data_IF_348812794557
#
_entry.id   IF_348812794557
#
_cell.length_a   1.000
_cell.length_b   1.000
_cell.length_c   1.000
_cell.angle_alpha   90.00
_cell.angle_beta   90.00
_cell.angle_gamma   90.00
#
_symmetry.space_group_name_H-M   'P 1'
#
loop_
_entity.id
_entity.type
_entity.pdbx_description
1 polymer ?
#
# COMPACT_ATOMS: atom_id res chain seq x y z
N UNK A 1 48.27 8.22 42.62
CA UNK A 1 47.25 9.63 41.28
C UNK A 1 47.69 9.58 40.01
N UNK A 2 47.12 8.49 39.43
CA UNK A 2 46.17 9.30 38.31
C UNK A 2 46.65 10.04 37.30
N UNK A 3 46.83 9.96 35.97
CA UNK A 3 46.32 9.12 35.06
C UNK A 3 47.02 8.41 33.49
N UNK A 4 47.19 7.66 33.41
CA UNK A 4 47.02 6.72 31.85
C UNK A 4 46.77 7.97 30.79
N UNK A 5 47.21 8.28 29.94
CA UNK A 5 46.70 8.72 28.68
C UNK A 5 46.53 7.53 27.85
N UNK A 6 45.29 7.07 27.36
CA UNK A 6 45.09 6.09 26.03
C UNK A 6 44.65 6.95 24.98
N UNK A 7 45.50 7.00 24.25
CA UNK A 7 45.28 7.73 22.39
C UNK A 7 44.77 6.21 21.71
N UNK A 8 43.50 6.72 21.90
CA UNK A 8 41.91 6.23 20.90
C UNK A 8 42.12 6.76 19.16
N UNK A 9 42.97 6.18 18.51
CA UNK A 9 42.89 5.84 16.79
C UNK A 9 41.66 6.12 16.55
N UNK A 10 40.69 7.21 15.99
CA UNK A 10 40.18 7.34 14.99
C UNK A 10 40.04 6.42 14.04
N UNK A 11 39.49 5.57 13.12
CA UNK A 11 39.49 5.42 12.10
C UNK A 11 38.01 5.94 11.17
N UNK A 12 38.74 6.66 9.90
CA UNK A 12 37.83 7.52 9.62
C UNK A 12 37.07 6.66 8.32
N UNK A 13 36.22 6.41 8.42
CA UNK A 13 35.46 5.35 7.58
C UNK A 13 35.57 6.49 6.31
N UNK A 14 35.66 6.04 5.21
CA UNK A 14 35.63 6.82 3.80
C UNK A 14 34.23 6.28 3.66
N UNK A 15 33.48 7.17 3.33
CA UNK A 15 31.85 6.92 2.72
C UNK A 15 31.77 7.18 1.13
N UNK A 16 32.22 5.99 0.26
CA UNK A 16 32.26 6.18 -1.12
C UNK A 16 30.56 6.44 -1.51
N UNK A 17 29.94 7.68 -1.91
CA UNK A 17 28.75 7.66 -2.82
C UNK A 17 29.29 7.64 -4.25
N UNK A 18 28.64 6.82 -4.54
CA UNK A 18 28.65 6.54 -6.02
C UNK A 18 27.30 6.84 -6.31
N UNK A 19 26.78 8.19 -7.01
CA UNK A 19 26.37 8.61 -7.69
C UNK A 19 25.69 8.18 -9.10
N UNK A 20 25.12 6.93 -8.91
CA UNK A 20 24.23 6.78 -10.32
C UNK A 20 23.59 7.40 -10.64
N UNK A 21 24.14 8.34 -11.98
CA UNK A 21 23.09 8.80 -12.91
C UNK A 21 22.44 7.97 -13.23
N UNK A 22 21.05 7.10 -13.20
CA UNK A 22 20.47 6.34 -14.39
C UNK A 22 19.46 7.20 -14.60
N UNK A 23 19.68 7.69 -16.09
CA UNK A 23 18.81 8.03 -17.26
C UNK A 23 18.32 7.26 -18.17
N UNK A 24 17.56 6.81 -17.40
CA UNK A 24 16.27 5.83 -18.78
C UNK A 24 15.03 6.71 -18.76
N UNK A 25 14.61 6.53 -19.53
CA UNK A 25 13.00 6.54 -20.00
C UNK A 25 12.18 5.38 -19.90
N UNK A 26 11.94 4.82 -18.56
CA UNK A 26 10.98 3.97 -18.12
C UNK A 26 10.38 4.03 -16.75
N UNK A 27 9.39 3.65 -16.32
CA UNK A 27 8.26 4.00 -15.42
C UNK A 27 9.48 3.74 -14.42
N UNK A 28 9.77 4.84 -13.10
CA UNK A 28 10.63 5.10 -12.27
C UNK A 28 10.08 3.24 -11.20
N UNK A 29 10.70 2.66 -10.86
CA UNK A 29 10.31 1.58 -10.19
C UNK A 29 10.60 2.13 -8.82
N UNK A 30 9.40 2.29 -8.52
CA UNK A 30 9.02 3.24 -7.09
C UNK A 30 9.69 2.04 -5.96
N UNK A 31 10.11 2.31 -4.86
CA UNK A 31 10.48 1.43 -3.55
C UNK A 31 9.11 1.11 -3.38
N UNK A 32 9.22 -0.09 -2.18
CA UNK A 32 8.09 -0.79 -1.80
C UNK A 32 7.87 -0.29 -0.54
N UNK A 33 6.99 0.12 0.00
CA UNK A 33 6.43 0.92 1.06
C UNK A 33 6.45 0.33 2.19
N UNK A 34 6.49 1.04 3.28
CA UNK A 34 6.99 0.64 4.56
C UNK A 34 5.55 -0.42 5.24
N UNK A 35 5.47 -1.55 5.43
CA UNK A 35 4.81 -2.40 5.66
C UNK A 35 4.35 -1.94 7.01
N UNK A 36 2.68 -2.01 6.81
CA UNK A 36 1.73 -1.04 7.83
C UNK A 36 0.92 -2.40 7.87
N UNK A 37 0.58 -2.78 9.24
CA UNK A 37 -0.58 -3.57 9.73
C UNK A 37 -2.06 -2.76 9.90
N UNK A 38 -3.20 -2.88 9.47
CA UNK A 38 -4.27 -1.95 9.14
C UNK A 38 -5.34 -2.65 10.43
N UNK A 39 -5.06 -3.96 10.49
CA UNK A 39 -5.88 -4.55 12.14
C UNK A 39 -5.59 -3.72 12.87
N UNK A 40 -4.62 -2.86 13.56
CA UNK A 40 -4.64 -2.50 14.15
C UNK A 40 -4.45 -1.05 14.32
N UNK A 41 -5.34 -0.41 13.11
CA UNK A 41 -5.53 0.98 12.92
C UNK A 41 -4.32 1.62 12.47
N UNK A 42 -3.40 1.06 12.48
CA UNK A 42 -2.07 1.63 11.90
C UNK A 42 -2.44 2.86 10.79
N UNK A 43 -2.95 2.26 9.08
CA UNK A 43 -3.13 3.15 8.51
C UNK A 43 -3.98 4.19 8.79
N UNK A 44 -5.07 4.09 9.56
CA UNK A 44 -5.88 5.28 10.13
C UNK A 44 -5.28 6.48 11.02
N UNK A 45 -4.05 5.39 12.03
CA UNK A 45 -3.58 6.54 12.45
C UNK A 45 -1.97 7.42 11.97
N UNK A 46 -1.60 6.88 10.79
CA UNK A 46 -0.94 7.55 9.84
C UNK A 46 -2.01 8.92 9.31
N UNK A 47 -3.61 9.05 9.28
CA UNK A 47 -4.16 9.66 8.61
C UNK A 47 -4.72 11.11 9.19
N UNK A 48 -4.05 10.62 10.69
CA UNK A 48 -4.05 11.40 11.39
C UNK A 48 -2.90 12.73 11.65
N UNK A 49 -2.12 12.48 11.05
CA UNK A 49 -0.71 13.88 10.91
C UNK A 49 -0.57 14.29 9.46
N UNK A 50 -0.88 15.04 9.38
CA UNK A 50 -0.20 15.89 8.04
C UNK A 50 1.00 15.88 7.25
N UNK A 51 2.21 15.36 8.09
CA UNK A 51 3.20 14.95 8.14
C UNK A 51 3.60 13.39 7.45
N UNK A 52 2.94 12.63 7.13
CA UNK A 52 2.25 11.30 6.84
C UNK A 52 2.00 11.24 4.96
N UNK A 53 1.93 12.90 4.59
CA UNK A 53 1.89 13.38 3.55
C UNK A 53 2.93 13.09 2.45
N UNK A 54 2.66 11.88 1.27
CA UNK A 54 3.83 11.80 0.24
C UNK A 54 4.43 10.05 0.94
N UNK A 55 4.06 9.69 2.14
CA UNK A 55 4.93 8.71 2.20
C UNK A 55 4.47 7.44 1.74
N UNK A 56 4.98 6.30 1.42
CA UNK A 56 4.92 5.01 0.77
C UNK A 56 4.62 4.05 1.98
N UNK A 57 3.70 3.44 1.90
CA UNK A 57 3.30 2.40 2.90
C UNK A 57 2.69 1.25 2.59
N UNK A 58 2.62 0.06 2.59
CA UNK A 58 2.15 -1.23 2.44
C UNK A 58 1.50 -2.10 3.56
N UNK A 59 0.28 -3.21 2.64
CA UNK A 59 -0.75 -3.91 3.63
C UNK A 59 -0.45 -5.25 2.78
N UNK A 60 -0.19 -5.83 3.93
CA UNK A 60 -0.55 -7.90 2.98
C UNK A 60 -1.51 -7.99 3.49
N UNK A 61 -2.54 -8.53 2.30
CA UNK A 61 -3.98 -9.50 1.90
C UNK A 61 -4.29 -10.74 0.94
N UNK A 62 -5.61 -10.49 0.84
CA UNK A 62 -6.06 -11.29 -0.49
C UNK A 62 -6.83 -9.83 -1.16
N UNK A 63 -6.69 -10.06 -2.30
CA UNK A 63 -7.68 -9.03 -3.53
C UNK A 63 -9.22 -9.29 -3.39
N UNK A 64 -9.49 -9.02 -3.54
CA UNK A 64 -11.09 -8.92 -3.69
C UNK A 64 -12.14 -8.29 -4.05
N UNK A 65 -12.45 -8.05 -4.99
CA UNK A 65 -13.96 -6.89 -5.64
C UNK A 65 -14.95 -6.73 -4.86
N UNK A 66 -15.24 -5.35 -5.04
CA UNK A 66 -16.49 -5.01 -4.37
C UNK A 66 -17.86 -5.42 -4.55
N UNK A 67 -18.30 -6.27 -5.52
CA UNK A 67 -19.11 -6.99 -6.46
C UNK A 67 -18.94 -7.54 -7.92
N UNK A 68 -20.03 -7.55 -8.62
CA UNK A 68 -19.70 -7.61 -10.24
C UNK A 68 -18.62 -6.84 -10.88
N UNK A 69 -17.76 -6.99 -11.92
CA UNK A 69 -16.79 -5.78 -12.00
C UNK A 69 -17.53 -5.56 -13.93
N UNK A 70 -18.22 -4.26 -13.64
CA UNK A 70 -18.65 -4.07 -15.18
C UNK A 70 -17.66 -2.94 -15.52
N UNK A 71 -17.51 -4.10 -17.33
CA UNK A 71 -16.58 -3.55 -18.11
C UNK A 71 -17.36 -2.60 -19.06
N UNK A 72 -17.05 -1.10 -18.35
CA UNK A 72 -17.26 0.19 -18.99
C UNK A 72 -16.40 1.02 -19.54
N UNK A 73 -16.81 1.95 -20.11
CA UNK A 73 -15.64 2.97 -20.63
C UNK A 73 -15.76 4.06 -19.21
N UNK A 74 -14.50 4.20 -18.60
CA UNK A 74 -14.85 4.85 -17.24
C UNK A 74 -15.07 4.71 -15.83
N UNK A 75 -15.20 3.13 -16.18
CA UNK A 75 -15.33 2.74 -14.51
C UNK A 75 -14.08 1.82 -14.19
N UNK A 76 -12.93 2.44 -13.57
CA UNK A 76 -12.46 1.85 -13.02
C UNK A 76 -12.72 0.53 -11.35
N UNK A 77 -12.36 -0.52 -11.68
CA UNK A 77 -12.69 -1.03 -10.42
C UNK A 77 -12.38 -1.13 -9.38
N UNK A 78 -13.17 -1.11 -8.00
CA UNK A 78 -12.71 -0.78 -6.63
C UNK A 78 -12.06 -2.20 -5.92
N UNK A 79 -10.71 -1.91 -6.21
CA UNK A 79 -10.12 -3.62 -5.07
C UNK A 79 -9.79 -3.21 -4.03
N UNK A 80 -10.49 -4.29 -3.34
CA UNK A 80 -10.48 -4.12 -1.50
C UNK A 80 -9.08 -5.17 -1.48
N UNK A 81 -8.60 -5.63 -0.59
CA UNK A 81 -7.51 -6.54 0.42
C UNK A 81 -8.12 -6.22 1.87
N UNK A 82 -8.28 -8.10 1.76
CA UNK A 82 -9.04 -8.42 2.84
C UNK A 82 -8.24 -9.01 4.05
N UNK A 83 -8.11 -9.41 4.96
CA UNK A 83 -7.29 -10.57 5.39
C UNK A 83 -7.04 -11.86 5.42
N UNK A 84 -8.47 -12.11 4.91
CA UNK A 84 -8.79 -13.85 4.27
C UNK A 84 -9.08 -13.76 3.18
N UNK A 85 -8.74 -15.13 2.39
CA UNK A 85 -9.52 -15.24 0.92
C UNK A 85 -10.92 -15.01 0.83
N UNK A 86 -11.32 -15.15 -0.61
CA UNK A 86 -12.87 -15.10 -1.11
C UNK A 86 -13.92 -13.71 -0.24
N UNK A 87 -13.00 -12.64 -0.63
CA UNK A 87 -13.68 -11.54 -0.08
C UNK A 87 -14.14 -11.51 1.51
N UNK A 88 -13.73 -12.94 2.91
CA UNK A 88 -13.72 -13.03 3.89
C UNK A 88 -12.61 -12.11 4.92
N UNK A 89 -12.97 -12.39 6.00
CA UNK A 89 -12.67 -11.50 7.05
C UNK A 89 -12.91 -9.85 7.12
N UNK A 90 -11.63 -9.22 7.64
CA UNK A 90 -11.53 -7.59 7.79
C UNK A 90 -10.69 -6.91 6.66
N UNK A 91 -11.78 -5.87 5.90
CA UNK A 91 -11.21 -5.00 4.61
C UNK A 91 -10.03 -4.08 5.60
N UNK A 92 -8.73 -4.52 4.88
CA UNK A 92 -7.54 -3.90 5.14
C UNK A 92 -7.05 -2.65 4.59
N UNK A 93 -7.77 -2.42 3.14
CA UNK A 93 -7.76 -1.21 2.22
C UNK A 93 -8.46 -1.69 0.87
N UNK A 94 -8.69 -0.17 0.77
CA UNK A 94 -9.81 -0.35 -0.92
C UNK A 94 -8.82 0.70 -1.50
N UNK A 95 -9.21 0.57 -2.85
CA UNK A 95 -8.74 1.70 -3.87
C UNK A 95 -8.93 1.26 -5.28
N UNK A 96 -8.88 2.40 -6.55
CA UNK A 96 -9.13 2.23 -7.76
C UNK A 96 -8.04 1.89 -8.11
N UNK A 97 -8.19 0.76 -9.55
CA UNK A 97 -7.39 0.21 -10.02
C UNK A 97 -7.69 0.06 -12.22
N UNK A 98 -6.48 0.70 -12.88
CA UNK A 98 -7.62 0.81 -14.18
C UNK A 98 -7.28 -0.62 -14.38
N UNK A 99 -8.43 -0.96 -15.52
CA UNK A 99 -8.04 -1.73 -16.48
C UNK A 99 -6.94 -2.04 -17.64
N UNK A 100 -6.45 -3.18 -17.46
CA UNK A 100 -5.79 -3.34 -18.80
C UNK A 100 -4.69 -4.75 -19.28
N UNK A 101 -3.50 -4.74 -19.31
CA UNK A 101 -2.31 -5.77 -19.72
C UNK A 101 -1.34 -5.34 -19.02
N UNK A 102 -0.78 -4.60 -18.52
CA UNK A 102 0.44 -3.59 -18.14
C UNK A 102 0.74 -3.82 -16.51
N UNK A 103 1.62 -2.73 -16.19
CA UNK A 103 1.94 -2.80 -14.89
C UNK A 103 0.90 -2.76 -14.05
N UNK A 104 0.83 -3.07 -12.37
CA UNK A 104 -0.38 -2.74 -11.54
C UNK A 104 -1.93 -2.18 -12.17
N UNK A 105 -1.94 -3.09 -13.33
CA UNK A 105 -3.09 -2.56 -13.92
C UNK A 105 -4.13 -4.52 -13.42
N UNK A 106 -5.17 -4.63 -14.10
CA UNK A 106 -6.15 -5.61 -13.27
C UNK A 106 -6.95 -6.16 -15.06
N UNK A 107 -6.30 -7.17 -15.57
CA UNK A 107 -7.18 -7.75 -17.00
C UNK A 107 -8.26 -8.64 -16.19
N UNK A 108 -9.50 -8.31 -17.14
CA UNK A 108 -10.71 -9.28 -16.75
C UNK A 108 -11.35 -9.16 -18.29
N UNK A 109 -11.18 -10.67 -18.87
CA UNK A 109 -12.23 -11.12 -19.59
C UNK A 109 -13.37 -10.57 -20.52
N UNK A 110 -13.81 -10.86 -21.07
CA UNK A 110 -15.53 -10.77 -21.34
C UNK A 110 -16.56 -11.29 -20.90
N UNK A 111 -16.14 -12.47 -20.39
CA UNK A 111 -16.88 -13.33 -19.28
C UNK A 111 -15.80 -14.24 -18.61
N UNK A 112 -16.51 -14.02 -17.20
CA UNK A 112 -15.29 -14.03 -16.49
C UNK A 112 -15.88 -14.85 -15.00
N UNK A 113 -15.23 -15.31 -13.94
CA UNK A 113 -15.81 -15.45 -12.78
C UNK A 113 -14.19 -14.61 -11.77
N UNK A 114 -14.20 -14.69 -10.52
CA UNK A 114 -13.47 -14.07 -9.62
C UNK A 114 -12.09 -15.22 -9.53
N UNK A 115 -12.66 -16.26 -10.05
CA UNK A 115 -10.75 -17.02 -10.53
C UNK A 115 -10.06 -17.41 -11.79
N UNK A 116 -11.07 -16.66 -12.64
CA UNK A 116 -10.00 -16.06 -13.49
C UNK A 116 -9.04 -14.70 -13.49
N UNK A 117 -9.19 -14.16 -13.07
CA UNK A 117 -9.17 -12.97 -12.42
C UNK A 117 -7.21 -12.99 -12.62
N UNK A 118 -6.48 -12.23 -12.83
CA UNK A 118 -5.12 -12.43 -12.69
C UNK A 118 -4.61 -10.89 -12.38
N UNK A 119 -3.36 -10.79 -11.76
CA UNK A 119 -2.96 -9.25 -11.17
C UNK A 119 -1.10 -10.11 -11.87
N UNK A 120 -0.73 -8.85 -12.34
CA UNK A 120 0.70 -8.26 -12.92
C UNK A 120 1.09 -7.56 -11.80
N UNK A 121 2.14 -8.27 -11.07
CA UNK A 121 3.19 -7.57 -9.89
C UNK A 121 4.03 -6.24 -10.63
N UNK A 122 5.11 -5.44 -9.72
CA UNK A 122 5.74 -4.31 -10.52
C UNK A 122 6.71 -5.05 -11.77
N UNK A 123 7.01 -6.45 -11.39
CA UNK A 123 8.16 -6.79 -12.50
C UNK A 123 7.14 -7.57 -13.99
N UNK A 124 6.15 -7.52 -13.99
CA UNK A 124 4.63 -8.26 -14.81
C UNK A 124 4.97 -9.07 -14.81
N UNK A 125 5.48 -9.79 -13.73
CA UNK A 125 5.05 -11.05 -13.57
C UNK A 125 3.21 -11.56 -13.15
N UNK A 126 2.96 -12.78 -13.47
CA UNK A 126 1.61 -13.54 -13.44
C UNK A 126 1.26 -14.03 -11.78
N UNK A 127 0.34 -13.48 -11.13
CA UNK A 127 -0.39 -13.75 -10.23
C UNK A 127 -1.52 -14.44 -10.01
N UNK A 128 -2.05 -15.08 -9.49
CA UNK A 128 -3.69 -16.03 -9.52
C UNK A 128 -3.85 -14.91 -8.41
N UNK A 129 -5.35 -14.36 -8.53
CA UNK A 129 -6.15 -13.46 -7.80
C UNK A 129 -6.30 -14.37 -5.90
N UNK A 130 -6.03 -15.79 -5.89
CA UNK A 130 -6.23 -16.29 -4.81
C UNK A 130 -4.58 -16.32 -3.43
N UNK A 131 -3.75 -15.65 -4.37
CA UNK A 131 -2.01 -15.64 -3.86
C UNK A 131 -2.45 -14.29 -2.89
N UNK A 132 -1.55 -14.45 -2.38
CA UNK A 132 -1.01 -13.90 -0.99
C UNK A 132 -0.02 -12.91 -1.53
N UNK A 133 -0.39 -11.03 -1.50
CA UNK A 133 0.38 -10.23 -2.24
C UNK A 133 0.54 -8.80 -0.88
N UNK A 134 1.57 -8.56 -1.70
CA UNK A 134 1.81 -7.19 -0.94
C UNK A 134 1.47 -5.81 -1.72
N UNK A 135 0.64 -5.40 -1.07
CA UNK A 135 0.17 -3.77 -1.99
C UNK A 135 1.03 -2.64 -1.70
N UNK A 136 1.27 -1.73 -2.26
CA UNK A 136 2.40 -0.48 -1.71
C UNK A 136 1.81 1.06 -2.40
N UNK A 137 1.44 1.68 -1.65
CA UNK A 137 0.63 2.60 -1.64
C UNK A 137 1.27 4.42 -1.26
N UNK A 138 1.03 5.26 -1.99
CA UNK A 138 1.60 6.93 -1.58
C UNK A 138 0.09 7.89 -0.46
N UNK A 139 0.29 7.89 0.00
CA UNK A 139 -0.55 8.33 0.54
C UNK A 139 -0.82 9.97 0.70
N UNK A 140 -1.76 10.07 0.14
CA UNK A 140 -2.52 11.77 -0.82
C UNK A 140 -3.39 12.44 -0.05
N UNK A 141 -2.66 12.83 1.39
CA UNK A 141 -3.66 13.53 2.27
C UNK A 141 -3.12 15.05 2.31
N UNK A 142 -4.92 15.32 2.12
CA UNK A 142 -5.83 16.90 2.04
C UNK A 142 -5.86 17.18 3.02
N UNK A 143 -4.52 17.87 3.28
CA UNK A 143 -4.48 18.89 4.39
C UNK A 143 -5.23 19.96 4.43
N UNK A 144 -5.58 20.75 3.27
CA UNK A 144 -6.70 21.82 3.15
C UNK A 144 -7.82 21.17 3.00
N UNK A 145 -8.35 20.03 3.35
CA UNK A 145 -9.91 19.67 3.90
C UNK A 145 -10.36 19.87 5.04
N UNK A 146 -11.78 19.56 5.40
CA UNK A 146 -11.94 19.74 6.83
C UNK A 146 -11.76 17.93 7.39
N UNK A 147 -11.32 17.73 8.52
CA UNK A 147 -11.36 16.18 9.07
C UNK A 147 -12.53 15.68 9.38
N UNK A 148 -12.50 14.29 8.41
CA UNK A 148 -13.61 13.82 8.69
C UNK A 148 -13.67 12.73 10.01
N UNK A 149 -14.65 12.53 10.53
CA UNK A 149 -14.79 11.70 12.04
C UNK A 149 -14.66 10.11 10.96
N UNK A 150 -13.69 8.82 11.31
CA UNK A 150 -13.25 7.86 11.11
C UNK A 150 -13.98 6.96 12.81
N UNK A 151 -14.04 6.04 12.67
CA UNK A 151 -14.14 4.67 13.62
C UNK A 151 -13.06 3.65 13.51
N UNK A 152 -11.77 3.83 15.09
CA UNK A 152 -11.20 2.65 14.93
C UNK A 152 -11.95 1.46 14.87
N UNK A 153 -11.56 0.44 14.23
CA UNK A 153 -11.97 -0.97 13.90
C UNK A 153 -11.33 -2.40 15.51
N UNK A 154 -12.53 -3.13 16.23
CA UNK A 154 -12.05 -3.70 16.96
C UNK A 154 -11.16 -5.08 16.15
N UNK A 155 -10.98 -6.01 16.81
CA UNK A 155 -10.21 -7.18 16.94
C UNK A 155 -11.01 -8.25 15.73
N UNK A 156 -12.61 -7.87 15.74
CA UNK A 156 -13.31 -8.58 14.83
C UNK A 156 -13.63 -7.89 13.74
N UNK A 157 -13.26 -6.15 13.68
CA UNK A 157 -12.94 -5.53 12.35
C UNK A 157 -14.51 -4.46 12.06
N UNK A 158 -15.24 -4.63 13.71
CA UNK A 158 -16.36 -3.88 13.72
C UNK A 158 -15.63 -2.73 14.19
N UNK A 159 -16.72 -1.54 13.59
CA UNK A 159 -16.38 0.28 14.27
C UNK A 159 -16.95 0.09 15.83
N UNK A 160 -15.53 0.94 16.32
CA UNK A 160 -15.70 0.88 17.93
C UNK A 160 -16.76 2.15 17.73
N UNK A 161 -17.96 2.78 18.17
CA UNK A 161 -18.44 3.79 17.71
C UNK A 161 -18.69 4.77 19.03
N UNK A 162 -18.47 3.95 20.25
CA UNK A 162 -17.71 5.64 21.19
C UNK A 162 -16.31 5.99 21.17
N UNK A 163 -15.56 5.77 19.54
CA UNK A 163 -14.03 5.92 20.67
C UNK A 163 -13.98 6.29 18.36
N UNK A 164 -14.40 7.86 18.29
CA UNK A 164 -14.18 8.51 17.38
C UNK A 164 -12.89 9.61 17.02
N UNK A 165 -12.52 9.03 16.02
CA UNK A 165 -10.96 9.59 15.51
C UNK A 165 -10.99 10.81 14.39
N UNK A 166 -10.73 11.79 14.53
CA UNK A 166 -10.48 13.03 13.09
C UNK A 166 -9.29 12.30 12.44
N UNK A 167 -9.71 12.39 10.74
CA UNK A 167 -8.36 12.08 10.31
C UNK A 167 -8.75 13.12 9.16
N UNK A 168 -7.33 13.48 8.27
CA UNK A 168 -7.59 14.58 7.11
C UNK A 168 -8.05 12.97 6.00
N UNK A 169 -8.84 13.57 5.31
CA UNK A 169 -9.49 13.08 3.83
C UNK A 169 -8.31 12.45 3.23
N UNK A 170 -7.76 10.94 2.66
CA UNK A 170 -6.47 10.44 2.35
C UNK A 170 -7.21 9.68 1.03
N UNK A 171 -6.39 9.84 -0.15
CA UNK A 171 -6.40 8.99 -0.83
C UNK A 171 -5.43 8.09 -1.31
N UNK A 172 -5.34 6.58 -1.66
CA UNK A 172 -3.90 6.11 -2.19
C UNK A 172 -3.81 6.06 -3.51
N UNK A 173 -2.58 6.59 -3.91
CA UNK A 173 -2.31 7.13 -4.74
C UNK A 173 -0.69 6.16 -4.89
N UNK A 174 -0.34 5.72 -6.57
CA UNK A 174 1.06 5.28 -7.00
C UNK A 174 1.09 3.46 -6.54
N UNK A 175 -0.12 3.05 -6.93
CA UNK A 175 -0.40 1.64 -6.35
C UNK A 175 0.56 0.75 -6.60
N UNK A 176 1.67 0.09 -5.84
CA UNK A 176 2.30 -1.23 -6.47
C UNK A 176 2.00 -2.41 -6.34
N UNK A 177 1.93 -3.51 -6.93
CA UNK A 177 2.11 -5.00 -6.33
C UNK A 177 2.93 -5.64 -6.27
N UNK A 178 3.75 -6.54 -5.55
CA UNK A 178 4.70 -7.28 -5.35
C UNK A 178 3.88 -8.80 -4.58
N UNK A 179 4.96 -9.73 -5.00
CA UNK A 179 5.50 -10.58 -4.39
C UNK A 179 5.91 -10.45 -3.15
N UNK A 180 5.60 -11.14 -2.23
CA UNK A 180 6.19 -11.84 -0.66
C UNK A 180 7.17 -12.30 -0.98
N UNK A 181 8.13 -12.19 -0.52
CA UNK A 181 9.46 -12.84 -0.45
C UNK A 181 10.10 -13.80 0.81
#
# INVERSE_FOLDING_TARGET
MKHSQLTHLFLATVIITTSALVCGCGHAHLTKGTLVDPLQNQLLKLETNKANKGKRVSVIGYPNFTGDIKTGINDDPVLNVNSERDGKGRLLASFTIPFGKGANEVHVPETFTNHDIVLYDNDGLKHSYAEKLQFSFTLSIQDNRTRITQYPLNAAGLPIMDSAIKVYPTYLTDIRIDKIQ
#
